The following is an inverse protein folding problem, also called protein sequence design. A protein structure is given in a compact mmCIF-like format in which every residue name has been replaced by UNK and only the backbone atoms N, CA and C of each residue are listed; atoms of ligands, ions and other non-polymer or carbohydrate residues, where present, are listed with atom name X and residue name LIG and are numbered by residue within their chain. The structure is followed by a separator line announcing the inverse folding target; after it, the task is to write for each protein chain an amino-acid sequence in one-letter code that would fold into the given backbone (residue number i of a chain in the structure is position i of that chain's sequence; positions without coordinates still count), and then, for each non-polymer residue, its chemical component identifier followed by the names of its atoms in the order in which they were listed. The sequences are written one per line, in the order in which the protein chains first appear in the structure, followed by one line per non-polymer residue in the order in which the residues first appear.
data_IF_938875156216
#
_entry.id   IF_938875156216
#
_cell.length_a   1.000
_cell.length_b   1.000
_cell.length_c   1.000
_cell.angle_alpha   90.00
_cell.angle_beta   90.00
_cell.angle_gamma   90.00
#
_symmetry.space_group_name_H-M   'P 1'
#
loop_
_entity.id
_entity.type
_entity.pdbx_description
1 polymer ?
#
# COMPACT_ATOMS: atom_id res chain seq x y z
N UNK A 1 -48.16 -47.75 8.42
CA UNK A 1 -48.42 -47.13 6.86
C UNK A 1 -49.16 -46.18 6.46
N UNK A 2 -47.99 -45.32 6.39
CA UNK A 2 -48.73 -43.55 5.75
C UNK A 2 -46.93 -43.16 4.81
N UNK A 3 -47.64 -43.20 3.81
CA UNK A 3 -46.46 -42.71 2.82
C UNK A 3 -45.83 -40.93 2.72
N UNK A 4 -44.19 -41.92 2.33
CA UNK A 4 -43.74 -40.46 1.98
C UNK A 4 -44.04 -39.71 0.66
N UNK A 5 -44.25 -38.65 0.76
CA UNK A 5 -43.83 -37.96 -0.61
C UNK A 5 -42.60 -36.38 -0.34
N UNK A 6 -41.79 -37.37 -0.83
CA UNK A 6 -40.51 -36.42 -1.97
C UNK A 6 -40.87 -35.11 -2.70
N UNK A 7 -40.74 -34.08 -2.16
CA UNK A 7 -40.85 -32.73 -2.85
C UNK A 7 -39.27 -32.13 -3.33
N UNK A 8 -38.75 -32.77 -4.72
CA UNK A 8 -37.59 -32.38 -5.18
C UNK A 8 -37.51 -30.88 -5.84
N UNK A 9 -37.23 -30.12 -5.43
CA UNK A 9 -37.10 -28.96 -5.49
C UNK A 9 -36.14 -28.37 -6.88
N UNK A 10 -36.19 -28.52 -8.31
CA UNK A 10 -35.21 -27.88 -9.18
C UNK A 10 -34.71 -26.54 -9.27
N UNK A 11 -33.19 -26.87 -8.98
CA UNK A 11 -32.58 -24.89 -8.64
C UNK A 11 -32.46 -24.58 -9.89
N UNK A 12 -33.08 -23.65 -10.26
CA UNK A 12 -33.17 -23.09 -11.59
C UNK A 12 -31.95 -22.12 -11.61
N UNK A 13 -30.96 -22.38 -12.67
CA UNK A 13 -29.89 -21.48 -12.84
C UNK A 13 -30.26 -20.77 -14.14
N UNK A 14 -29.76 -19.73 -12.94
CA UNK A 14 -30.12 -17.92 -14.15
C UNK A 14 -28.77 -17.87 -14.71
N UNK A 15 -28.53 -18.29 -16.07
CA UNK A 15 -27.30 -17.81 -16.92
C UNK A 15 -27.59 -16.09 -16.84
N UNK A 16 -26.98 -15.31 -16.40
CA UNK A 16 -26.55 -14.11 -16.74
C UNK A 16 -26.03 -13.81 -18.14
N UNK A 17 -26.48 -13.65 -19.11
CA UNK A 17 -25.68 -13.10 -20.46
C UNK A 17 -25.54 -11.57 -20.16
N UNK A 18 -23.93 -11.62 -20.10
CA UNK A 18 -23.30 -10.03 -20.22
C UNK A 18 -23.24 -9.88 -21.79
N UNK A 19 -23.82 -9.32 -21.57
CA UNK A 19 -23.74 -8.50 -23.74
C UNK A 19 -22.74 -7.69 -23.94
N UNK A 20 -21.40 -7.59 -24.29
CA UNK A 20 -20.83 -6.74 -24.56
C UNK A 20 -21.07 -5.99 -25.49
N UNK A 21 -21.16 -4.97 -25.51
CA UNK A 21 -21.20 -3.43 -26.51
C UNK A 21 -19.99 -3.30 -26.75
N UNK A 22 -19.67 -3.23 -28.24
CA UNK A 22 -18.22 -2.91 -28.57
C UNK A 22 -18.64 -1.45 -29.40
N UNK A 23 -18.34 -0.53 -29.16
CA UNK A 23 -18.51 0.86 -29.72
C UNK A 23 -16.76 1.35 -30.15
N UNK A 24 -16.99 0.95 -31.67
CA UNK A 24 -15.66 1.39 -32.38
C UNK A 24 -16.28 3.30 -32.69
N UNK A 25 -14.93 3.95 -32.64
CA UNK A 25 -15.03 5.27 -32.73
C UNK A 25 -13.66 5.85 -33.88
N UNK A 26 -14.02 5.78 -34.90
CA UNK A 26 -13.26 6.17 -35.79
C UNK A 26 -13.09 7.95 -35.64
N UNK A 27 -11.60 8.14 -35.09
CA UNK A 27 -11.44 9.75 -35.55
C UNK A 27 -10.15 9.92 -36.57
N UNK A 28 -10.77 10.57 -37.60
CA UNK A 28 -10.33 11.07 -38.80
C UNK A 28 -9.22 11.73 -38.45
N UNK A 29 -8.07 11.57 -39.52
CA UNK A 29 -6.91 12.57 -39.27
C UNK A 29 -7.58 14.14 -40.53
N UNK A 30 -6.52 15.13 -39.95
CA UNK A 30 -6.72 16.00 -40.60
C UNK A 30 -5.61 16.75 -40.50
N UNK A 31 -4.54 16.47 -41.78
CA UNK A 31 -3.47 17.01 -42.38
C UNK A 31 -3.86 18.81 -42.43
N UNK A 32 -3.05 19.69 -41.40
CA UNK A 32 -3.11 20.75 -42.20
C UNK A 32 -1.56 21.28 -42.09
N UNK A 33 -0.68 21.49 -43.27
CA UNK A 33 0.40 21.92 -43.48
C UNK A 33 0.12 23.59 -43.61
N UNK A 34 0.75 23.72 -42.25
CA UNK A 34 1.29 25.59 -42.16
C UNK A 34 2.59 25.94 -42.27
N UNK A 35 2.97 26.05 -43.16
CA UNK A 35 4.09 26.94 -43.30
C UNK A 35 4.14 28.10 -43.20
N UNK A 36 4.61 29.35 -41.82
CA UNK A 36 5.13 30.19 -42.22
C UNK A 36 6.51 30.80 -41.35
N UNK A 37 6.81 31.42 -42.31
CA UNK A 37 8.36 31.68 -42.63
C UNK A 37 8.37 32.76 -41.27
N UNK A 38 9.66 32.57 -40.81
CA UNK A 38 10.56 33.45 -40.55
C UNK A 38 10.39 34.97 -40.01
N UNK A 39 10.21 35.67 -39.32
CA UNK A 39 11.25 36.97 -39.24
C UNK A 39 11.58 37.26 -37.80
N UNK A 40 12.62 37.39 -37.66
CA UNK A 40 13.82 37.51 -37.18
C UNK A 40 13.36 38.90 -35.74
N UNK A 41 13.22 38.66 -34.35
CA UNK A 41 13.04 39.73 -33.25
C UNK A 41 14.29 39.33 -32.25
N UNK A 42 15.05 39.73 -32.02
CA UNK A 42 15.78 39.83 -30.63
C UNK A 42 14.66 40.44 -29.44
N UNK A 43 14.55 39.55 -28.84
CA UNK A 43 13.21 40.24 -27.77
C UNK A 43 14.01 38.68 -26.46
N UNK A 44 15.18 39.80 -25.89
CA UNK A 44 15.48 38.78 -24.47
C UNK A 44 14.34 38.63 -23.39
N UNK A 45 13.40 37.85 -23.57
CA UNK A 45 12.46 37.53 -21.93
C UNK A 45 13.24 36.59 -20.93
N UNK A 46 13.34 37.48 -19.53
CA UNK A 46 13.92 36.85 -19.12
C UNK A 46 13.41 35.13 -18.88
N UNK A 47 14.53 34.65 -18.41
CA UNK A 47 14.63 32.99 -18.86
C UNK A 47 13.82 32.47 -17.23
N UNK A 48 12.28 31.85 -17.59
CA UNK A 48 12.42 31.73 -16.41
C UNK A 48 13.27 30.60 -15.75
N UNK A 49 13.53 31.09 -13.62
CA UNK A 49 14.48 30.26 -13.24
C UNK A 49 13.98 28.80 -13.66
N UNK A 50 14.98 28.10 -13.82
CA UNK A 50 15.30 26.51 -14.35
C UNK A 50 15.11 25.59 -12.68
N UNK A 51 13.82 25.49 -11.91
CA UNK A 51 14.06 24.66 -11.18
C UNK A 51 14.63 23.91 -10.87
N UNK A 52 15.61 23.87 -10.54
CA UNK A 52 16.50 22.34 -10.18
C UNK A 52 16.07 22.04 -9.57
N UNK A 53 15.46 20.80 -9.79
CA UNK A 53 14.76 19.72 -8.75
C UNK A 53 16.00 19.22 -7.75
N UNK A 54 15.92 19.95 -6.38
CA UNK A 54 17.07 19.32 -5.82
C UNK A 54 17.16 17.95 -5.38
N UNK A 55 18.09 17.05 -5.89
CA UNK A 55 18.36 15.82 -6.07
C UNK A 55 18.29 15.26 -4.54
N UNK A 56 17.30 14.89 -4.53
CA UNK A 56 17.21 14.21 -3.03
C UNK A 56 18.18 13.09 -2.47
N UNK A 57 18.70 13.51 -1.23
CA UNK A 57 19.98 12.64 -1.35
C UNK A 57 19.34 11.26 -1.36
N UNK A 58 20.75 10.31 -1.63
CA UNK A 58 19.99 8.69 -1.57
C UNK A 58 19.96 8.26 0.35
N UNK A 59 18.94 7.42 0.08
CA UNK A 59 18.30 7.06 1.74
C UNK A 59 19.51 5.84 1.81
N UNK A 60 19.16 5.82 3.25
CA UNK A 60 20.56 4.88 3.53
C UNK A 60 19.87 3.41 3.59
N UNK A 61 20.63 2.22 3.54
CA UNK A 61 20.41 0.73 4.09
C UNK A 61 19.96 1.08 5.39
N UNK A 62 19.30 -0.31 5.88
CA UNK A 62 19.57 -0.58 7.03
C UNK A 62 19.53 -2.03 7.13
N UNK A 63 20.62 -2.32 8.37
CA UNK A 63 20.84 -3.98 8.49
C UNK A 63 19.43 -4.27 9.04
N UNK A 64 18.75 -3.88 9.75
CA UNK A 64 17.37 -4.78 10.09
C UNK A 64 16.54 -5.33 9.47
N UNK A 65 16.47 -6.47 10.47
CA UNK A 65 15.85 -7.71 9.70
C UNK A 65 13.81 -7.84 10.70
N UNK A 66 12.91 -7.49 9.98
CA UNK A 66 11.62 -6.99 10.28
C UNK A 66 10.79 -8.85 10.65
N UNK A 67 10.30 -9.21 11.44
CA UNK A 67 9.37 -10.36 11.49
C UNK A 67 8.00 -10.34 11.72
N UNK A 68 6.74 -10.71 11.22
CA UNK A 68 5.50 -10.69 12.04
C UNK A 68 5.10 -11.52 12.96
N UNK A 69 5.30 -11.56 14.13
CA UNK A 69 5.29 -13.04 15.07
C UNK A 69 3.51 -13.31 15.21
N UNK A 70 2.84 -12.52 15.22
CA UNK A 70 1.02 -12.21 14.81
C UNK A 70 0.77 -11.07 14.46
N UNK A 71 -0.82 -11.13 14.27
CA UNK A 71 -0.98 -12.49 13.60
C UNK A 71 -0.09 -13.44 12.32
N UNK A 72 -0.09 -14.96 12.41
CA UNK A 72 0.64 -15.65 11.28
C UNK A 72 -0.16 -15.44 10.08
N UNK A 73 0.73 -15.49 9.25
CA UNK A 73 -0.04 -15.73 7.83
C UNK A 73 -1.14 -16.80 7.83
N UNK A 74 -2.22 -16.54 7.26
CA UNK A 74 -3.69 -17.72 7.32
C UNK A 74 -4.17 -17.88 8.92
N UNK A 75 -3.95 -16.92 9.74
CA UNK A 75 -4.01 -17.27 11.16
C UNK A 75 -5.73 -16.44 11.39
N UNK A 76 -6.56 -17.72 11.95
CA UNK A 76 -7.80 -17.06 12.06
C UNK A 76 -7.86 -16.16 13.40
N UNK A 77 -7.99 -14.97 13.88
CA UNK A 77 -8.17 -14.59 15.25
C UNK A 77 -9.64 -14.48 15.74
N UNK A 78 -9.73 -14.39 17.02
CA UNK A 78 -11.36 -14.02 17.20
C UNK A 78 -11.82 -12.87 18.09
N UNK A 79 -10.36 -11.88 17.91
CA UNK A 79 -10.47 -10.33 18.65
C UNK A 79 -10.71 -10.00 17.18
N UNK A 80 -11.62 -8.86 17.63
CA UNK A 80 -12.18 -7.29 16.77
C UNK A 80 -10.70 -6.87 16.42
N UNK A 81 -9.73 -6.42 17.91
CA UNK A 81 -8.68 -5.42 17.75
C UNK A 81 -7.25 -6.48 18.32
N UNK A 82 -6.96 -7.01 17.07
CA UNK A 82 -6.08 -8.43 17.30
C UNK A 82 -4.75 -7.46 17.85
N UNK A 83 -3.93 -8.13 18.48
CA UNK A 83 -2.38 -7.13 18.41
C UNK A 83 -1.54 -8.08 17.82
N UNK A 84 -0.84 -6.83 16.83
CA UNK A 84 0.20 -7.15 16.42
C UNK A 84 1.57 -7.22 17.11
N UNK A 85 2.22 -8.20 17.08
CA UNK A 85 3.54 -8.45 17.07
C UNK A 85 4.51 -8.38 16.38
N UNK A 86 5.82 -7.63 16.85
CA UNK A 86 7.07 -7.88 15.80
C UNK A 86 8.22 -8.39 16.71
N UNK A 87 9.19 -9.40 15.93
CA UNK A 87 10.85 -9.15 16.14
C UNK A 87 11.14 -8.31 15.01
N UNK A 88 12.14 -7.71 15.69
CA UNK A 88 13.42 -6.69 15.14
C UNK A 88 14.31 -7.43 15.32
N UNK A 89 15.51 -7.13 14.49
CA UNK A 89 17.18 -7.73 14.91
C UNK A 89 17.92 -6.84 13.98
N UNK A 90 19.03 -6.52 14.57
CA UNK A 90 20.23 -5.77 13.87
C UNK A 90 19.73 -3.94 13.53
N UNK A 91 18.64 -3.53 14.73
CA UNK A 91 18.16 -2.21 14.51
C UNK A 91 17.65 -1.93 16.25
N UNK A 92 17.41 -0.72 16.32
CA UNK A 92 16.66 -0.24 17.65
C UNK A 92 15.88 0.53 17.53
N UNK A 93 14.77 0.47 17.91
CA UNK A 93 13.14 1.52 18.44
C UNK A 93 14.10 2.48 19.08
N UNK A 94 13.66 4.01 18.30
CA UNK A 94 13.94 5.15 19.15
C UNK A 94 12.64 6.01 18.78
N UNK A 95 12.49 6.96 19.76
CA UNK A 95 11.30 7.92 19.79
C UNK A 95 11.81 9.33 20.04
N UNK A 96 12.53 9.08 18.54
CA UNK A 96 12.70 11.10 18.29
C UNK A 96 12.55 10.97 16.57
N UNK A 97 12.36 12.14 16.78
CA UNK A 97 12.34 12.49 15.14
C UNK A 97 13.33 13.70 14.87
N UNK A 98 14.74 13.04 13.80
CA UNK A 98 15.85 14.01 13.87
C UNK A 98 15.55 13.41 11.75
N UNK A 99 16.28 14.54 11.37
CA UNK A 99 16.72 14.59 9.97
C UNK A 99 18.34 14.14 10.30
N UNK A 100 18.81 13.50 10.87
CA UNK A 100 20.25 12.74 11.40
C UNK A 100 20.00 11.19 11.72
N UNK A 101 20.30 10.55 10.40
CA UNK A 101 19.73 9.03 9.84
C UNK A 101 20.51 8.33 10.33
N UNK A 102 20.59 7.06 11.45
CA UNK A 102 21.58 6.16 11.59
C UNK A 102 20.22 4.97 10.46
N UNK A 103 21.48 4.31 10.36
CA UNK A 103 20.68 3.14 9.91
C UNK A 103 20.24 1.76 10.34
N UNK A 104 20.55 1.90 11.81
CA UNK A 104 19.78 1.03 12.74
C UNK A 104 19.02 1.60 13.79
N UNK A 105 18.91 2.70 13.28
CA UNK A 105 17.79 3.17 14.81
C UNK A 105 16.62 3.71 14.15
N UNK A 106 15.50 3.65 14.09
CA UNK A 106 13.71 3.93 13.61
C UNK A 106 12.67 3.27 14.67
N UNK A 107 11.49 3.47 13.81
CA UNK A 107 10.45 3.05 14.64
C UNK A 107 9.68 2.30 13.65
N UNK A 108 8.34 2.12 14.00
CA UNK A 108 7.55 0.83 12.92
C UNK A 108 6.35 1.94 12.70
N UNK A 109 6.22 1.33 11.56
CA UNK A 109 4.60 2.19 10.98
C UNK A 109 3.81 1.04 10.69
N UNK A 110 2.52 0.82 10.65
CA UNK A 110 2.09 -0.14 11.18
C UNK A 110 0.81 0.19 9.95
N UNK A 111 0.36 -0.70 9.11
CA UNK A 111 -0.72 -0.65 7.88
C UNK A 111 -1.65 -1.65 8.25
N UNK A 112 -2.75 -1.27 7.52
CA UNK A 112 -3.88 -2.11 8.07
C UNK A 112 -4.65 -1.70 6.48
N UNK A 113 -4.93 -3.13 5.28
CA UNK A 113 -5.72 -2.98 4.52
C UNK A 113 -4.88 -1.81 3.31
N UNK A 114 -4.04 -1.46 3.42
CA UNK A 114 -2.76 -0.35 3.08
C UNK A 114 -3.18 1.14 3.59
N UNK A 115 -3.72 1.35 4.69
CA UNK A 115 -4.01 2.49 5.42
C UNK A 115 -2.67 2.72 6.84
N UNK A 116 -1.89 3.27 6.70
CA UNK A 116 -1.20 3.63 8.02
C UNK A 116 -2.33 3.80 9.08
N UNK A 117 -2.10 3.24 10.34
CA UNK A 117 -2.91 3.16 11.53
C UNK A 117 -2.31 3.23 12.59
N UNK A 118 -1.19 3.28 12.41
CA UNK A 118 -0.17 3.76 13.88
C UNK A 118 1.28 4.03 13.72
N UNK A 119 1.99 5.06 14.04
CA UNK A 119 3.51 4.69 14.29
C UNK A 119 3.81 4.16 15.55
N UNK A 120 4.79 3.20 15.92
CA UNK A 120 4.83 2.21 16.87
C UNK A 120 6.26 2.29 17.22
N UNK A 121 6.28 2.91 18.99
CA UNK A 121 7.72 2.76 19.05
C UNK A 121 8.24 1.45 20.34
N UNK A 122 7.23 0.68 19.39
CA UNK A 122 7.18 -1.24 20.63
C UNK A 122 7.15 -1.79 19.89
N UNK A 123 7.54 -3.02 20.31
CA UNK A 123 7.61 -4.15 19.31
C UNK A 123 5.92 -4.82 19.58
N UNK A 124 4.78 -4.33 19.91
CA UNK A 124 3.91 -5.09 20.15
C UNK A 124 2.87 -3.81 20.29
N UNK A 125 1.56 -3.72 19.43
CA UNK A 125 0.88 -2.40 18.92
C UNK A 125 -0.61 -3.57 19.05
N UNK A 126 -1.58 -3.02 19.57
CA UNK A 126 -3.26 -3.71 19.16
C UNK A 126 -3.47 -2.64 17.88
N UNK A 127 -4.38 -3.57 17.52
CA UNK A 127 -4.77 -2.99 16.27
C UNK A 127 -6.23 -1.87 16.57
N UNK A 128 -6.48 -0.53 15.51
CA UNK A 128 -8.06 -0.49 15.65
C UNK A 128 -8.86 -1.97 16.03
N UNK A 129 -10.59 -1.74 15.86
CA UNK A 129 -11.72 -2.32 15.45
C UNK A 129 -11.35 -2.88 13.91
N UNK A 130 -11.36 -3.88 13.52
CA UNK A 130 -11.15 -4.85 12.33
C UNK A 130 -12.95 -5.36 12.22
N UNK A 131 -13.58 -5.61 11.00
CA UNK A 131 -14.45 -6.04 10.70
C UNK A 131 -14.36 -7.57 10.62
N UNK A 132 -15.52 -8.45 10.81
CA UNK A 132 -15.07 -9.57 10.11
C UNK A 132 -14.70 -9.84 8.80
N UNK A 133 -13.94 -10.77 8.55
CA UNK A 133 -13.28 -10.44 7.20
C UNK A 133 -11.53 -11.08 7.03
N UNK A 134 -11.33 -10.92 5.94
CA UNK A 134 -9.99 -10.95 5.43
C UNK A 134 -9.08 -9.57 5.81
N UNK A 135 -7.81 -9.76 6.53
CA UNK A 135 -7.28 -8.49 6.04
C UNK A 135 -5.49 -8.86 6.20
N UNK A 136 -4.92 -7.41 6.07
CA UNK A 136 -3.61 -7.51 5.64
C UNK A 136 -2.78 -6.61 6.67
N UNK A 137 -1.96 -7.12 7.65
CA UNK A 137 -1.15 -6.32 8.37
C UNK A 137 0.09 -6.19 7.37
N UNK A 138 0.66 -5.02 7.36
CA UNK A 138 2.01 -3.83 6.96
C UNK A 138 2.57 -3.66 8.02
N UNK A 139 3.87 -4.15 8.31
CA UNK A 139 4.73 -3.19 8.96
C UNK A 139 6.21 -3.03 8.26
N UNK A 140 6.32 -2.10 8.40
CA UNK A 140 7.61 -1.19 8.24
C UNK A 140 8.44 -0.54 9.19
N UNK A 141 10.20 -0.68 8.94
CA UNK A 141 10.53 -0.48 9.71
C UNK A 141 11.18 0.56 8.79
N UNK A 142 11.29 2.25 9.66
CA UNK A 142 11.43 3.36 8.93
C UNK A 142 12.47 4.26 9.73
N UNK A 143 13.07 4.90 9.64
CA UNK A 143 14.18 5.99 9.84
C UNK A 143 13.36 7.19 10.72
N UNK A 144 14.18 7.35 11.51
CA UNK A 144 13.72 8.47 11.88
C UNK A 144 13.56 9.72 12.06
N UNK A 145 13.17 9.94 10.50
CA UNK A 145 12.64 11.38 9.66
C UNK A 145 11.54 10.60 9.16
N UNK A 146 10.92 9.55 9.81
CA UNK A 146 9.66 9.14 9.20
C UNK A 146 9.86 8.75 7.37
N UNK A 147 10.98 8.72 7.10
CA UNK A 147 10.48 8.15 5.63
C UNK A 147 11.74 6.69 5.63
N UNK A 148 11.42 5.98 4.63
CA UNK A 148 11.82 4.43 4.59
C UNK A 148 13.34 4.47 4.03
N UNK A 149 13.97 3.34 4.58
CA UNK A 149 15.42 2.79 4.35
C UNK A 149 15.47 2.86 2.50
N UNK A 150 16.38 2.62 2.19
CA UNK A 150 16.36 1.71 0.49
C UNK A 150 17.59 1.11 0.85
N UNK A 151 17.29 -0.41 0.18
CA UNK A 151 16.17 -0.89 0.46
C UNK A 151 15.60 -0.67 1.78
N UNK A 152 13.64 -0.69 1.32
CA UNK A 152 12.46 -0.66 2.20
C UNK A 152 13.00 -2.04 3.20
N UNK A 153 12.34 -1.78 4.19
CA UNK A 153 12.38 -2.96 5.05
C UNK A 153 11.35 -3.20 5.91
N UNK A 154 10.34 -4.13 4.85
CA UNK A 154 9.20 -4.23 5.93
C UNK A 154 8.91 -5.74 5.80
N UNK A 155 7.65 -5.83 5.79
CA UNK A 155 6.96 -7.39 6.06
C UNK A 155 5.22 -7.20 6.50
N UNK A 156 4.66 -8.21 6.01
CA UNK A 156 3.33 -8.28 6.01
C UNK A 156 2.74 -9.59 6.43
N UNK A 157 1.92 -9.89 6.87
CA UNK A 157 0.81 -10.71 7.17
C UNK A 157 -0.47 -10.92 6.68
N UNK A 158 -1.41 -11.82 5.77
CA UNK A 158 -2.56 -11.85 5.74
C UNK A 158 -3.47 -12.65 6.65
N UNK A 159 -4.34 -11.99 7.35
CA UNK A 159 -5.44 -12.97 8.33
C UNK A 159 -6.87 -12.56 8.17
N UNK A 160 -7.74 -13.95 9.10
CA UNK A 160 -8.78 -13.63 8.91
C UNK A 160 -9.26 -13.20 10.75
N UNK A 161 -10.36 -11.90 10.42
CA UNK A 161 -11.04 -11.58 11.77
C UNK A 161 -12.17 -12.82 11.46
N UNK A 162 -12.68 -13.52 12.99
CA UNK A 162 -13.92 -14.40 12.87
C UNK A 162 -15.01 -13.32 12.78
N UNK A 163 -16.18 -14.00 12.61
CA UNK A 163 -17.45 -13.40 12.81
C UNK A 163 -17.93 -13.60 14.02
#
# INVERSE_FOLDING_TARGET
MVQRRSRTTVARRQRRRVRAAALSAAVALALALGLAACSGGDGGGPAAPATTAAATAPRPSSPAKLTIVTPRNGQTVRQDRPEVRVDLTGAKIVNQTTTRIEGDQGHLHLLVDGKLVTMNYGLSQRLPQLPPGQHVVQVEFVAADHAPFDPRVLTQSAFQVAG
#
